data_IF_806112724709
#
_entry.id   IF_806112724709
#
_cell.length_a   1.000
_cell.length_b   1.000
_cell.length_c   1.000
_cell.angle_alpha   90.00
_cell.angle_beta   90.00
_cell.angle_gamma   90.00
#
_symmetry.space_group_name_H-M   'P 1'
#
loop_
_entity.id
_entity.type
_entity.pdbx_description
1 polymer ?
#
# COMPACT_ATOMS: atom_id res chain seq x y z
N UNK A 1 -17.79 -9.23 3.28
CA UNK A 1 -16.92 -9.99 3.32
C UNK A 1 -15.96 -10.02 4.12
N UNK A 2 -16.20 -9.42 5.77
CA UNK A 2 -15.25 -9.40 6.27
C UNK A 2 -13.82 -10.62 6.91
N UNK A 3 -13.52 -10.66 5.80
CA UNK A 3 -12.17 -11.51 6.00
C UNK A 3 -10.86 -10.40 6.20
N UNK A 4 -10.36 -10.75 7.62
CA UNK A 4 -9.00 -10.25 7.83
C UNK A 4 -8.30 -10.08 7.52
N UNK A 5 -7.73 -11.21 7.16
CA UNK A 5 -6.58 -11.95 6.21
C UNK A 5 -7.00 -10.75 5.09
N UNK A 6 -7.94 -10.44 4.24
CA UNK A 6 -7.58 -9.55 2.92
C UNK A 6 -7.24 -8.35 3.38
N UNK A 7 -7.59 -7.33 4.21
CA UNK A 7 -6.55 -5.98 4.98
C UNK A 7 -5.71 -6.61 5.43
N UNK A 8 -5.01 -7.14 5.52
CA UNK A 8 -3.28 -7.63 5.98
C UNK A 8 -2.93 -7.87 4.82
N UNK A 9 -3.54 -8.41 3.38
CA UNK A 9 -2.84 -8.48 2.66
C UNK A 9 -3.03 -6.77 1.61
N UNK A 10 -3.73 -6.34 1.60
CA UNK A 10 -3.61 -5.09 1.09
C UNK A 10 -2.99 -3.84 1.93
N UNK A 11 -2.40 -4.34 3.26
CA UNK A 11 -1.47 -3.50 3.75
C UNK A 11 0.14 -3.68 3.66
N UNK A 12 -0.09 -5.14 3.28
CA UNK A 12 1.71 -5.90 2.95
C UNK A 12 2.05 -5.44 1.46
N UNK A 13 0.80 -5.33 0.26
CA UNK A 13 0.76 -5.21 -0.88
C UNK A 13 1.26 -3.87 -1.25
N UNK A 14 0.39 -2.95 -0.17
CA UNK A 14 0.99 -1.04 -0.30
C UNK A 14 2.81 -0.90 0.35
N UNK A 15 2.62 -1.45 1.41
CA UNK A 15 4.04 -1.22 2.02
C UNK A 15 4.81 -1.83 0.89
N UNK A 16 5.22 -2.55 -0.06
CA UNK A 16 5.46 -3.24 -1.12
C UNK A 16 5.89 -2.30 -2.39
N UNK A 17 4.71 -1.74 -2.43
CA UNK A 17 4.56 -0.57 -3.83
C UNK A 17 5.00 0.57 -2.91
N UNK A 18 4.89 0.99 -1.77
CA UNK A 18 5.64 2.15 -1.25
C UNK A 18 7.01 1.82 -1.46
N UNK A 19 7.77 0.76 -1.10
CA UNK A 19 9.16 0.51 -1.31
C UNK A 19 9.47 0.83 -2.67
N UNK A 20 8.98 0.49 -3.45
CA UNK A 20 9.25 0.17 -5.01
C UNK A 20 9.00 1.59 -5.23
N UNK A 21 7.81 2.23 -5.01
CA UNK A 21 7.91 3.66 -5.54
C UNK A 21 9.41 4.49 -5.05
N UNK A 22 9.47 4.30 -3.65
CA UNK A 22 10.76 5.14 -3.43
C UNK A 22 12.32 4.71 -4.09
N UNK A 23 12.12 3.15 -4.07
CA UNK A 23 13.67 2.73 -4.77
C UNK A 23 13.52 3.18 -6.12
N UNK A 24 12.43 3.52 -6.86
CA UNK A 24 12.04 4.06 -8.24
C UNK A 24 12.94 5.47 -8.43
N UNK A 25 12.36 6.58 -7.30
CA UNK A 25 12.07 7.85 -7.39
C UNK A 25 13.67 7.83 -6.92
N UNK A 26 14.66 6.95 -6.51
CA UNK A 26 15.85 7.82 -6.00
C UNK A 26 16.98 6.65 -6.24
N UNK A 27 16.21 6.15 -8.01
CA UNK A 27 17.25 5.81 -8.31
C UNK A 27 17.91 4.46 -7.85
N UNK A 28 17.54 3.44 -7.17
CA UNK A 28 18.41 2.68 -6.70
C UNK A 28 18.29 1.36 -7.45
N UNK A 29 17.45 1.18 -7.53
CA UNK A 29 17.20 -0.46 -8.74
C UNK A 29 17.14 -0.24 -9.99
N UNK A 30 16.54 0.45 -10.76
CA UNK A 30 15.90 0.16 -11.78
C UNK A 30 16.08 1.76 -12.76
N UNK A 31 16.47 2.45 -12.49
CA UNK A 31 17.05 3.92 -13.15
C UNK A 31 16.13 4.94 -12.70
N UNK A 32 15.90 6.27 -12.78
CA UNK A 32 15.19 7.35 -12.54
C UNK A 32 14.20 6.83 -13.48
N UNK A 33 12.62 6.86 -12.79
CA UNK A 33 11.41 6.60 -13.34
C UNK A 33 10.51 7.60 -12.67
N UNK A 34 10.56 9.23 -12.91
CA UNK A 34 9.77 9.95 -11.50
C UNK A 34 8.47 9.39 -11.96
N UNK A 35 7.73 9.36 -12.86
CA UNK A 35 6.20 9.25 -13.19
C UNK A 35 5.72 8.06 -12.77
N UNK A 36 6.24 6.94 -12.75
CA UNK A 36 6.26 5.39 -12.63
C UNK A 36 6.68 5.32 -10.63
N UNK A 37 7.43 5.91 -10.26
CA UNK A 37 7.52 6.34 -8.68
C UNK A 37 6.75 6.83 -8.16
N UNK A 38 6.42 8.23 -8.54
CA UNK A 38 5.14 8.40 -7.73
C UNK A 38 3.96 7.98 -7.79
N UNK A 39 3.42 7.48 -9.29
CA UNK A 39 2.44 6.47 -9.45
C UNK A 39 2.52 5.34 -8.57
N UNK A 40 3.69 4.44 -8.24
CA UNK A 40 3.48 3.41 -7.59
C UNK A 40 3.53 4.21 -5.80
N UNK A 41 4.05 5.21 -5.68
CA UNK A 41 3.66 5.64 -4.13
C UNK A 41 2.57 6.45 -3.85
N UNK A 42 2.07 6.88 -4.48
CA UNK A 42 0.44 7.01 -4.39
C UNK A 42 -0.12 6.07 -4.23
N UNK A 43 -0.34 5.15 -5.00
CA UNK A 43 -1.18 3.68 -5.25
C UNK A 43 -0.72 3.26 -3.78
N UNK A 44 0.30 2.81 -3.72
CA UNK A 44 0.98 2.32 -1.84
C UNK A 44 0.04 3.20 -0.64
N UNK A 45 0.61 4.44 -0.78
CA UNK A 45 0.09 5.02 0.20
C UNK A 45 -1.56 4.67 0.42
N UNK A 46 -2.25 4.66 -0.66
CA UNK A 46 -3.61 4.64 -0.62
C UNK A 46 -4.46 3.18 -0.36
N UNK A 47 -3.35 1.89 -0.82
CA UNK A 47 -3.74 0.84 -0.65
C UNK A 47 -3.41 0.68 1.20
N UNK A 48 -2.27 1.17 1.71
CA UNK A 48 -1.98 1.07 3.06
C UNK A 48 -3.23 1.89 3.67
N UNK A 49 -3.54 3.04 3.56
CA UNK A 49 -4.64 3.76 4.28
C UNK A 49 -5.91 2.76 4.28
N UNK A 50 -6.36 2.45 2.71
CA UNK A 50 -7.67 1.60 3.29
C UNK A 50 -7.76 0.23 3.31
N UNK A 51 -6.54 -0.44 3.33
CA UNK A 51 -6.30 -1.46 4.15
C UNK A 51 -6.54 -1.51 5.95
N UNK A 52 -5.51 -0.40 6.69
CA UNK A 52 -5.78 0.30 7.73
C UNK A 52 -7.28 1.09 8.38
N UNK A 53 -8.02 1.70 7.46
CA UNK A 53 -9.21 2.08 7.82
C UNK A 53 -10.45 0.74 7.46
N UNK A 54 -9.94 -0.09 6.45
CA UNK A 54 -10.88 -1.42 6.35
C UNK A 54 -10.87 -2.42 7.82
N UNK A 55 -9.90 -2.86 8.15
CA UNK A 55 -9.98 -3.12 9.03
C UNK A 55 -9.97 -2.68 10.65
N UNK A 56 -9.93 -1.29 10.96
CA UNK A 56 -10.72 -0.75 11.52
C UNK A 56 -12.16 -1.04 11.51
N UNK A 57 -12.64 -0.58 10.41
CA UNK A 57 -14.22 -0.82 10.12
C UNK A 57 -14.81 -2.09 10.34
N UNK A 58 -14.09 -3.41 10.19
CA UNK A 58 -14.24 -4.99 10.26
C UNK A 58 -14.43 -4.91 11.78
N UNK A 59 -13.23 -4.88 12.81
CA UNK A 59 -13.07 -4.86 13.95
C UNK A 59 -14.55 -4.48 14.43
N UNK A 60 -14.90 -3.17 14.22
CA UNK A 60 -16.10 -2.40 15.05
C UNK A 60 -17.06 -2.57 14.68
N UNK A 61 -17.29 -3.61 13.45
CA UNK A 61 -19.02 -4.61 13.25
C UNK A 61 -18.89 -5.51 14.21
N UNK A 62 -17.75 -6.29 14.39
CA UNK A 62 -17.79 -7.33 15.24
C UNK A 62 -17.54 -7.64 17.04
N UNK A 63 -17.02 -6.09 17.41
CA UNK A 63 -17.15 -5.76 18.90
C UNK A 63 -18.93 -5.29 19.03
#
# INVERSE_FOLDING_TARGET
MTNPTTYYGAIVLGVIAVIAGVMMLNNIVLGYHGKLGLGALVVGVLLVILGIVGMFMARSRVS
#
